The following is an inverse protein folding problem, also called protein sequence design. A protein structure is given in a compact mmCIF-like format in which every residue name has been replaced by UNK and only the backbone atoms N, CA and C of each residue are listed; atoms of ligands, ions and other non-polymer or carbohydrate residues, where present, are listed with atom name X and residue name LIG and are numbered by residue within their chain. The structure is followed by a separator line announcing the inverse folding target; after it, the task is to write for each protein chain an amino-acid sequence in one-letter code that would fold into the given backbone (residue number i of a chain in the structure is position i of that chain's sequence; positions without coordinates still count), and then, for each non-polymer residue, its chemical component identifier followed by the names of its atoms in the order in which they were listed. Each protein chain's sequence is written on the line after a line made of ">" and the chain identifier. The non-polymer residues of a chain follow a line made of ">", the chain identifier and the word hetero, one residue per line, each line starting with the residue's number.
data_IF_265363458076
#
_entry.id   IF_265363458076
#
_cell.length_a   1.000
_cell.length_b   1.000
_cell.length_c   1.000
_cell.angle_alpha   90.00
_cell.angle_beta   90.00
_cell.angle_gamma   90.00
#
_symmetry.space_group_name_H-M   'P 1'
#
loop_
_entity.id
_entity.type
_entity.pdbx_description
1 polymer ?
#
# COMPACT_ATOMS: atom_id res chain seq x y z
N UNK A 1 26.66 -53.15 28.18
CA UNK A 1 26.80 -53.05 27.02
C UNK A 1 26.06 -51.97 26.58
N UNK A 2 27.19 -50.52 26.36
CA UNK A 2 26.24 -48.98 25.81
C UNK A 2 25.77 -48.85 24.84
N UNK A 3 24.62 -48.07 24.68
CA UNK A 3 24.22 -47.91 23.67
C UNK A 3 24.37 -46.62 22.76
N UNK A 4 24.55 -47.08 21.66
CA UNK A 4 25.31 -46.39 20.75
C UNK A 4 24.50 -45.06 20.51
N UNK A 5 25.36 -43.51 20.77
CA UNK A 5 24.85 -42.17 20.76
C UNK A 5 25.07 -41.60 19.02
N UNK A 6 23.11 -41.41 19.03
CA UNK A 6 22.75 -40.73 17.76
C UNK A 6 23.63 -39.57 17.49
N UNK A 7 23.98 -39.23 15.94
CA UNK A 7 24.36 -37.53 15.95
C UNK A 7 23.85 -36.47 15.14
N UNK A 8 22.43 -37.06 15.92
CA UNK A 8 21.33 -35.94 15.32
C UNK A 8 21.61 -34.57 16.63
N UNK A 9 22.15 -35.32 17.71
CA UNK A 9 22.31 -34.27 19.08
C UNK A 9 23.62 -33.43 19.24
N UNK A 10 24.12 -33.55 17.99
CA UNK A 10 24.79 -32.72 17.94
C UNK A 10 25.15 -30.74 17.73
N UNK A 11 23.76 -30.90 17.17
CA UNK A 11 23.19 -29.26 16.23
C UNK A 11 22.44 -28.56 17.10
N UNK A 12 21.85 -28.92 18.62
CA UNK A 12 20.66 -28.06 19.20
C UNK A 12 21.63 -27.69 20.65
N UNK A 13 22.96 -27.26 20.59
CA UNK A 13 22.85 -26.52 21.93
C UNK A 13 24.25 -25.38 21.57
N UNK A 14 23.78 -24.32 21.17
CA UNK A 14 24.34 -23.05 21.76
C UNK A 14 23.69 -21.95 21.23
N UNK A 15 22.83 -21.92 22.46
CA UNK A 15 22.80 -20.35 22.09
C UNK A 15 22.07 -19.48 23.40
N UNK A 16 23.02 -19.64 24.51
CA UNK A 16 23.09 -18.94 25.85
C UNK A 16 24.65 -18.32 26.27
N UNK A 17 24.86 -17.03 25.71
CA UNK A 17 26.05 -16.74 26.46
C UNK A 17 25.47 -14.87 26.16
N UNK A 18 25.53 -14.33 27.62
CA UNK A 18 25.33 -12.86 27.85
C UNK A 18 26.72 -13.00 28.35
N UNK A 19 27.19 -11.31 27.25
CA UNK A 19 28.74 -10.86 27.67
C UNK A 19 28.12 -9.28 28.00
N UNK A 20 27.84 -8.79 29.42
CA UNK A 20 28.10 -7.37 29.96
C UNK A 20 29.27 -6.93 29.66
N UNK A 21 29.82 -5.84 29.01
CA UNK A 21 30.48 -5.08 29.09
C UNK A 21 30.08 -3.47 28.98
N UNK A 22 30.77 -2.73 29.57
CA UNK A 22 30.76 -1.04 29.14
C UNK A 22 31.87 -1.10 29.40
N UNK A 23 32.76 -0.32 28.94
CA UNK A 23 33.48 1.77 29.56
C UNK A 23 33.19 2.44 29.01
N UNK A 24 33.43 3.23 30.16
CA UNK A 24 33.60 4.82 29.59
C UNK A 24 34.09 6.06 29.20
N UNK A 25 33.59 7.09 28.68
CA UNK A 25 34.20 8.16 28.25
C UNK A 25 35.26 8.39 28.18
N UNK A 26 35.97 9.14 27.38
CA UNK A 26 36.77 11.22 27.18
C UNK A 26 36.75 11.26 26.28
N UNK A 27 36.30 12.69 26.27
CA UNK A 27 36.58 13.91 25.58
C UNK A 27 37.16 14.45 24.52
N UNK A 28 36.16 14.95 22.91
CA UNK A 28 36.80 15.84 22.20
C UNK A 28 38.03 16.53 22.71
N UNK A 29 38.43 17.11 20.80
CA UNK A 29 38.04 18.11 20.46
C UNK A 29 38.49 17.76 18.53
N UNK A 30 37.94 18.93 18.34
CA UNK A 30 38.35 19.89 17.10
C UNK A 30 37.71 19.65 15.82
N UNK A 31 36.68 20.84 15.64
CA UNK A 31 36.50 21.63 14.65
C UNK A 31 36.66 21.53 12.88
N UNK A 32 35.52 21.68 12.19
CA UNK A 32 35.22 21.93 11.01
C UNK A 32 34.21 22.86 10.84
N UNK A 33 34.67 23.81 10.22
CA UNK A 33 33.92 25.47 10.33
C UNK A 33 33.55 25.36 8.62
N UNK A 34 31.89 24.91 8.72
CA UNK A 34 31.00 25.16 7.50
C UNK A 34 31.15 26.74 7.29
N UNK A 35 30.60 27.09 5.81
CA UNK A 35 30.11 28.80 5.95
C UNK A 35 29.16 29.07 6.96
N UNK A 36 29.27 30.35 7.42
CA UNK A 36 28.53 30.96 8.44
C UNK A 36 27.64 31.92 7.45
N UNK A 37 26.20 31.31 7.28
CA UNK A 37 25.41 32.47 6.41
C UNK A 37 25.80 33.78 7.25
N UNK A 38 24.77 35.04 6.36
CA UNK A 38 25.06 36.39 6.83
C UNK A 38 23.66 36.34 7.48
N UNK A 39 24.06 36.93 9.00
CA UNK A 39 23.05 37.75 9.29
C UNK A 39 23.53 38.73 9.38
N UNK A 40 22.55 39.19 8.54
CA UNK A 40 22.72 41.34 8.45
C UNK A 40 21.14 41.73 8.67
N UNK A 41 20.73 42.02 9.69
CA UNK A 41 20.04 42.60 10.23
C UNK A 41 19.64 44.60 9.63
N UNK A 42 18.35 44.54 9.71
CA UNK A 42 18.15 46.10 9.78
C UNK A 42 16.43 46.40 9.37
N UNK A 43 15.63 46.86 10.49
CA UNK A 43 14.62 47.59 10.96
C UNK A 43 14.19 48.23 9.47
N UNK A 44 13.38 48.19 8.70
CA UNK A 44 13.03 49.21 7.98
C UNK A 44 11.61 49.23 7.43
N UNK A 45 10.54 49.96 8.84
CA UNK A 45 8.77 50.41 8.26
C UNK A 45 9.05 50.95 6.63
N UNK A 46 8.65 50.11 5.29
CA UNK A 46 7.95 50.70 4.37
C UNK A 46 6.81 50.02 3.65
N UNK A 47 5.63 50.86 3.67
CA UNK A 47 4.36 50.94 3.34
C UNK A 47 4.51 50.14 1.71
N UNK A 48 3.63 48.83 1.46
CA UNK A 48 3.64 48.06 0.48
C UNK A 48 2.57 47.60 -0.01
N UNK A 49 1.13 48.27 0.22
CA UNK A 49 0.28 47.33 0.20
C UNK A 49 -0.18 47.14 -1.57
N UNK A 50 -0.01 45.82 -1.55
CA UNK A 50 -0.59 44.53 -3.10
C UNK A 50 -1.71 43.81 -2.70
N UNK A 51 -2.99 44.83 -2.80
CA UNK A 51 -3.80 44.49 -2.66
C UNK A 51 -4.20 43.42 -3.81
N UNK A 52 -4.33 42.24 -3.10
CA UNK A 52 -5.17 41.15 -4.19
C UNK A 52 -6.27 41.30 -4.93
N UNK A 53 -6.36 41.62 -6.06
CA UNK A 53 -7.34 41.63 -7.41
C UNK A 53 -8.43 40.79 -7.32
N UNK A 54 -9.66 40.61 -6.81
CA UNK A 54 -10.51 39.81 -6.39
C UNK A 54 -10.79 39.49 -7.84
N UNK A 55 -10.65 38.54 -7.84
CA UNK A 55 -11.29 38.08 -9.55
C UNK A 55 -12.71 37.51 -8.99
N UNK A 56 -13.84 38.02 -9.34
CA UNK A 56 -15.10 37.77 -9.66
C UNK A 56 -15.30 36.70 -10.54
N UNK A 57 -15.42 35.09 -10.02
CA UNK A 57 -15.91 34.09 -11.18
C UNK A 57 -17.61 34.12 -11.13
N UNK A 58 -17.51 34.67 -12.18
CA UNK A 58 -19.15 34.36 -12.73
C UNK A 58 -19.70 33.11 -12.94
N UNK A 59 -20.13 32.75 -12.05
CA UNK A 59 -20.97 30.96 -12.05
C UNK A 59 -21.45 30.47 -13.80
N UNK A 60 -20.56 30.26 -14.38
CA UNK A 60 -21.35 29.65 -15.27
C UNK A 60 -21.61 27.77 -15.31
N UNK A 61 -22.46 28.12 -14.46
CA UNK A 61 -22.47 26.42 -14.70
C UNK A 61 -22.32 25.54 -15.99
N UNK A 62 -21.64 24.81 -15.87
CA UNK A 62 -20.87 23.72 -16.56
C UNK A 62 -21.92 22.64 -16.41
N UNK A 63 -22.09 21.76 -17.38
CA UNK A 63 -22.98 20.59 -17.46
C UNK A 63 -22.56 19.63 -16.11
N UNK A 64 -22.67 18.78 -15.29
CA UNK A 64 -22.74 17.74 -14.77
C UNK A 64 -22.76 16.80 -15.90
N UNK A 65 -21.82 15.42 -15.35
CA UNK A 65 -22.19 14.41 -16.01
C UNK A 65 -21.09 13.45 -16.98
N UNK A 66 -20.18 13.81 -16.79
CA UNK A 66 -19.31 12.70 -17.03
C UNK A 66 -18.64 12.08 -16.16
N UNK A 67 -19.32 10.93 -15.18
CA UNK A 67 -18.90 9.97 -14.77
C UNK A 67 -18.02 9.10 -15.00
N UNK A 68 -16.76 9.58 -14.19
CA UNK A 68 -15.22 9.15 -14.80
C UNK A 68 -15.54 7.58 -13.87
N UNK A 69 -15.38 6.54 -14.78
CA UNK A 69 -15.37 4.91 -14.62
C UNK A 69 -14.63 4.55 -13.96
N UNK A 70 -14.94 4.07 -12.76
CA UNK A 70 -14.20 3.47 -12.13
C UNK A 70 -12.79 2.94 -12.17
N UNK A 71 -11.94 3.73 -11.87
CA UNK A 71 -10.31 3.13 -12.25
C UNK A 71 -9.95 1.48 -11.54
N UNK A 72 -11.01 0.80 -10.65
CA UNK A 72 -11.06 0.04 -9.59
C UNK A 72 -11.96 -0.92 -10.57
N UNK A 73 -11.32 -2.50 -10.52
CA UNK A 73 -12.26 -3.61 -10.45
C UNK A 73 -13.36 -3.81 -9.44
N UNK A 74 -14.62 -3.87 -9.93
CA UNK A 74 -15.32 -4.08 -8.68
C UNK A 74 -15.51 -4.86 -7.57
N UNK A 75 -14.85 -6.62 -8.02
CA UNK A 75 -14.44 -7.34 -7.08
C UNK A 75 -13.00 -7.08 -6.24
N UNK A 76 -12.50 -5.68 -6.01
CA UNK A 76 -11.83 -5.28 -5.25
C UNK A 76 -12.64 -5.32 -4.12
N UNK A 77 -13.76 -4.86 -4.20
CA UNK A 77 -15.18 -4.40 -3.03
C UNK A 77 -15.39 -5.82 -2.37
N UNK A 78 -15.26 -6.56 -3.17
CA UNK A 78 -15.79 -8.20 -2.30
C UNK A 78 -14.99 -9.16 -2.24
N UNK A 79 -13.47 -9.27 -1.81
CA UNK A 79 -13.14 -9.65 -1.21
C UNK A 79 -12.72 -11.65 -1.01
N UNK A 80 -13.85 -11.87 -0.78
CA UNK A 80 -14.21 -12.78 -0.44
C UNK A 80 -14.43 -13.83 -1.67
N UNK A 81 -14.61 -12.85 -2.95
CA UNK A 81 -15.17 -13.18 -4.14
C UNK A 81 -14.07 -14.10 -4.58
N UNK A 82 -12.92 -13.64 -4.22
CA UNK A 82 -11.47 -14.14 -4.89
C UNK A 82 -10.76 -15.47 -3.89
N UNK A 83 -11.79 -15.80 -3.04
CA UNK A 83 -10.80 -16.87 -2.30
C UNK A 83 -11.28 -18.03 -3.11
N UNK A 84 -9.92 -18.67 -2.76
CA UNK A 84 -10.57 -20.28 -3.22
C UNK A 84 -11.73 -21.15 -2.73
N UNK A 85 -12.69 -21.62 -3.11
CA UNK A 85 -13.66 -21.94 -2.95
C UNK A 85 -13.83 -23.26 -1.89
N UNK A 86 -12.51 -23.97 -2.07
CA UNK A 86 -12.29 -24.75 -0.01
C UNK A 86 -12.46 -23.66 1.00
N UNK A 87 -11.52 -22.83 0.59
CA UNK A 87 -11.54 -21.93 2.23
C UNK A 87 -12.86 -21.52 2.35
N UNK A 88 -13.62 -20.83 1.13
CA UNK A 88 -15.02 -20.15 1.49
C UNK A 88 -15.95 -20.88 2.43
N UNK A 89 -16.13 -22.60 1.40
CA UNK A 89 -16.58 -23.52 2.38
C UNK A 89 -15.95 -23.35 3.99
N UNK A 90 -14.97 -23.81 4.38
CA UNK A 90 -14.74 -23.30 5.35
C UNK A 90 -15.15 -22.23 6.60
N UNK A 91 -14.76 -21.35 5.61
CA UNK A 91 -15.28 -19.77 6.71
C UNK A 91 -17.04 -19.76 6.89
N UNK A 92 -17.58 -20.37 5.73
CA UNK A 92 -18.92 -19.84 5.72
C UNK A 92 -19.37 -21.44 6.70
N UNK A 93 -18.63 -22.31 6.96
CA UNK A 93 -18.97 -23.43 8.28
C UNK A 93 -18.99 -22.78 9.49
N UNK A 94 -17.79 -21.96 9.01
CA UNK A 94 -17.83 -21.13 10.79
C UNK A 94 -18.88 -19.70 11.31
N UNK A 95 -19.94 -20.41 11.94
CA UNK A 95 -20.97 -19.30 12.46
C UNK A 95 -20.91 -17.94 12.92
N UNK A 96 -19.30 -17.83 12.76
CA UNK A 96 -18.72 -16.77 13.75
C UNK A 96 -18.54 -15.91 12.69
N UNK A 97 -18.12 -15.76 11.22
CA UNK A 97 -17.34 -15.60 10.03
C UNK A 97 -18.77 -15.59 9.07
N UNK A 98 -19.81 -14.25 9.74
CA UNK A 98 -20.85 -14.36 9.04
C UNK A 98 -20.93 -13.93 7.33
N UNK A 99 -19.79 -14.36 6.27
CA UNK A 99 -19.60 -14.43 5.02
C UNK A 99 -19.29 -12.91 4.76
N UNK A 100 -20.10 -12.12 3.83
CA UNK A 100 -19.92 -10.61 3.52
C UNK A 100 -20.09 -10.28 4.52
N UNK A 101 -20.94 -10.31 5.68
CA UNK A 101 -21.05 -9.46 6.81
C UNK A 101 -20.18 -8.35 7.92
N UNK A 102 -19.21 -9.69 8.24
CA UNK A 102 -18.07 -8.90 8.98
C UNK A 102 -16.71 -8.48 8.29
N UNK A 103 -16.83 -8.41 6.71
CA UNK A 103 -16.00 -7.99 6.56
C UNK A 103 -15.99 -6.49 5.69
N UNK A 104 -14.72 -6.03 6.06
CA UNK A 104 -14.74 -4.56 5.94
C UNK A 104 -13.45 -4.12 4.86
N UNK A 105 -14.40 -4.00 3.20
CA UNK A 105 -13.29 -4.23 1.87
C UNK A 105 -12.38 -2.12 2.21
N UNK A 106 -11.15 -2.61 1.90
CA UNK A 106 -10.80 -1.49 1.87
C UNK A 106 -9.46 -1.73 0.64
N UNK A 107 -9.73 -1.14 -0.50
CA UNK A 107 -9.42 -1.13 -1.94
C UNK A 107 -8.33 0.58 -1.75
N UNK A 108 -7.28 -0.37 -2.21
CA UNK A 108 -5.63 0.54 -2.52
C UNK A 108 -5.70 0.91 -4.03
N UNK A 109 -5.43 2.21 -4.58
CA UNK A 109 -5.32 2.18 -5.72
C UNK A 109 -3.28 2.88 -6.28
N UNK A 110 -2.92 2.56 -7.63
CA UNK A 110 -1.83 3.26 -7.59
C UNK A 110 -1.61 4.92 -6.63
N UNK A 111 -2.70 5.60 -7.51
CA UNK A 111 -2.96 6.85 -7.05
C UNK A 111 -3.05 7.78 -6.12
N UNK A 112 -3.43 6.62 -4.77
CA UNK A 112 -3.74 6.92 -3.46
C UNK A 112 -2.75 7.07 -3.01
N UNK A 113 -3.05 8.33 -1.73
CA UNK A 113 -2.14 9.14 -1.27
C UNK A 113 -1.54 8.03 0.09
N UNK A 114 -0.56 8.00 0.66
CA UNK A 114 0.07 6.56 1.26
C UNK A 114 0.32 7.16 2.68
N UNK A 115 -0.11 8.50 3.20
CA UNK A 115 -0.74 9.03 4.45
C UNK A 115 -1.84 8.82 4.92
N UNK A 116 -2.87 8.88 3.94
CA UNK A 116 -4.25 9.11 4.01
C UNK A 116 -4.62 7.56 4.36
N UNK A 117 -3.82 6.69 3.37
CA UNK A 117 -3.80 4.91 4.05
C UNK A 117 -3.48 4.58 5.02
N UNK A 118 -2.18 4.61 5.54
CA UNK A 118 -1.46 4.33 6.89
C UNK A 118 -2.87 5.08 7.97
N UNK A 119 -3.00 6.83 7.65
CA UNK A 119 -3.95 6.95 8.64
C UNK A 119 -5.38 6.24 8.82
N UNK A 120 -5.98 5.92 7.47
CA UNK A 120 -7.77 5.02 7.83
C UNK A 120 -6.86 3.98 8.30
N UNK A 121 -5.78 3.07 7.81
CA UNK A 121 -5.51 1.81 8.89
C UNK A 121 -5.27 1.95 10.10
N UNK A 122 -4.77 3.05 10.81
CA UNK A 122 -4.76 3.27 12.43
C UNK A 122 -6.12 3.53 12.63
N UNK A 123 -7.07 4.25 12.29
CA UNK A 123 -8.10 4.31 12.63
C UNK A 123 -9.05 3.07 12.78
N UNK A 124 -8.68 2.28 11.97
CA UNK A 124 -9.65 0.78 11.27
C UNK A 124 -8.83 -0.17 12.48
N UNK A 125 -8.06 -0.30 12.66
CA UNK A 125 -7.18 -1.04 13.91
C UNK A 125 -7.50 -0.73 15.33
N UNK A 126 -8.13 0.70 15.54
CA UNK A 126 -8.51 1.66 16.71
C UNK A 126 -7.62 1.86 17.53
N UNK A 127 -6.09 2.18 16.68
CA UNK A 127 -5.20 3.40 17.26
C UNK A 127 -5.01 4.29 16.92
N UNK A 128 -5.92 4.72 16.50
CA UNK A 128 -6.28 6.27 16.46
C UNK A 128 -7.47 6.67 16.88
N UNK A 129 -8.46 7.73 17.54
CA UNK A 129 -9.64 8.53 17.67
C UNK A 129 -9.93 8.91 15.72
N UNK A 130 -11.26 8.54 15.52
CA UNK A 130 -11.43 9.10 14.46
C UNK A 130 -12.22 10.62 14.30
N UNK A 131 -11.60 11.06 13.87
CA UNK A 131 -12.02 12.67 13.00
C UNK A 131 -13.26 12.78 13.79
N UNK A 132 -13.98 13.66 14.35
CA UNK A 132 -15.43 13.81 14.16
C UNK A 132 -15.76 14.52 12.87
N UNK A 133 -14.96 14.20 12.02
CA UNK A 133 -15.52 14.79 10.08
C UNK A 133 -15.03 13.81 9.66
N UNK A 134 -14.40 12.55 10.15
CA UNK A 134 -13.93 11.92 8.99
C UNK A 134 -13.97 10.52 8.67
N UNK A 135 -14.81 10.24 8.02
CA UNK A 135 -14.86 8.68 7.54
C UNK A 135 -15.65 7.63 8.79
N UNK A 136 -17.11 7.61 8.57
CA UNK A 136 -17.95 6.85 9.07
C UNK A 136 -17.62 5.43 9.38
N UNK A 137 -17.24 5.50 10.30
CA UNK A 137 -16.36 3.68 10.99
C UNK A 137 -17.70 2.32 10.50
N UNK A 138 -17.24 1.67 9.71
CA UNK A 138 -17.83 0.66 9.35
C UNK A 138 -18.36 0.09 10.20
N UNK A 139 -20.14 -0.31 10.53
CA UNK A 139 -20.50 -0.70 11.40
C UNK A 139 -20.44 -2.40 12.17
N UNK A 140 -19.81 -2.87 10.94
CA UNK A 140 -19.10 -4.22 10.96
C UNK A 140 -17.71 -4.38 11.89
N UNK A 141 -17.08 -2.79 11.66
CA UNK A 141 -15.76 -2.68 12.60
C UNK A 141 -15.86 -3.46 14.33
N UNK A 142 -17.56 -2.90 14.59
CA UNK A 142 -17.81 -3.10 15.67
C UNK A 142 -17.57 -4.24 16.25
N UNK A 143 -18.28 -5.20 15.68
CA UNK A 143 -17.93 -6.78 15.83
C UNK A 143 -17.06 -6.85 15.92
N UNK A 144 -17.08 -8.11 17.40
CA UNK A 144 -16.03 -8.87 17.69
C UNK A 144 -15.41 -9.48 16.74
N UNK A 145 -15.52 -10.29 16.02
CA UNK A 145 -15.39 -11.17 14.61
C UNK A 145 -15.01 -10.16 13.42
N UNK A 146 -14.98 -8.86 13.62
CA UNK A 146 -14.61 -8.12 12.22
C UNK A 146 -13.17 -8.67 11.98
N UNK A 147 -13.21 -8.65 10.25
CA UNK A 147 -12.16 -9.13 9.27
C UNK A 147 -12.24 -7.70 8.38
N UNK A 148 -10.73 -7.26 8.16
CA UNK A 148 -10.39 -5.90 7.23
C UNK A 148 -9.69 -6.69 6.08
N UNK A 149 -10.36 -6.57 5.02
CA UNK A 149 -9.58 -6.91 3.48
C UNK A 149 -8.99 -5.77 2.60
N UNK A 150 -7.92 -5.57 2.80
CA UNK A 150 -7.27 -4.66 2.56
C UNK A 150 -6.55 -5.03 1.03
N UNK A 151 -6.94 -4.53 -0.09
CA UNK A 151 -7.20 -5.20 -1.61
C UNK A 151 -6.53 -3.97 -2.46
N UNK A 152 -5.88 -4.22 -3.37
CA UNK A 152 -5.09 -3.48 -4.14
C UNK A 152 -4.66 -4.80 -5.73
N UNK A 153 -5.26 -4.23 -6.78
CA UNK A 153 -4.73 -4.96 -8.05
C UNK A 153 -3.78 -4.24 -9.04
N UNK A 154 -2.73 -5.14 -9.59
CA UNK A 154 -1.86 -4.79 -10.49
C UNK A 154 -0.50 -3.74 -9.98
N UNK A 155 0.26 -2.93 -10.21
CA UNK A 155 1.23 -1.83 -9.85
C UNK A 155 0.44 -1.13 -8.53
N UNK A 156 -0.23 -1.53 -7.96
CA UNK A 156 -1.08 -0.97 -6.72
C UNK A 156 -1.16 -1.78 -5.59
N UNK A 157 -0.02 -3.09 -6.17
CA UNK A 157 0.57 -3.78 -4.73
C UNK A 157 1.27 -3.53 -4.06
N UNK A 158 2.25 -3.13 -4.71
CA UNK A 158 3.61 -2.35 -4.67
C UNK A 158 3.45 -1.38 -2.98
N UNK A 159 2.44 -0.93 -3.59
CA UNK A 159 2.18 0.21 -2.87
C UNK A 159 0.98 -0.01 -1.30
N UNK A 160 0.32 -1.06 -1.96
CA UNK A 160 -0.21 -1.54 -0.45
C UNK A 160 0.22 -2.09 0.56
N UNK A 161 1.51 -2.86 0.26
CA UNK A 161 2.58 -3.71 1.16
C UNK A 161 3.50 -2.39 1.49
N UNK A 162 3.50 -1.40 1.61
CA UNK A 162 3.82 -0.31 2.07
C UNK A 162 3.23 0.10 3.08
N UNK A 163 1.99 0.53 2.55
CA UNK A 163 1.16 1.17 3.43
C UNK A 163 0.73 0.40 4.31
N UNK A 164 1.04 -0.78 4.83
CA UNK A 164 0.49 -2.29 5.51
C UNK A 164 1.42 -2.11 6.46
N UNK A 165 3.07 -1.92 5.97
CA UNK A 165 4.09 -2.46 6.68
C UNK A 165 4.05 -0.74 7.49
N UNK A 166 4.14 0.28 7.24
CA UNK A 166 4.31 1.23 7.46
C UNK A 166 3.35 1.30 8.96
N UNK A 167 1.82 0.91 8.45
CA UNK A 167 0.69 0.83 9.13
C UNK A 167 1.45 0.02 10.92
N UNK A 168 1.83 -1.29 10.14
CA UNK A 168 2.46 -1.59 11.46
C UNK A 168 3.24 -1.45 12.22
N UNK A 169 4.33 -0.74 11.91
CA UNK A 169 5.00 -0.14 12.55
C UNK A 169 4.37 0.83 13.65
N UNK A 170 4.00 2.14 12.83
CA UNK A 170 3.17 3.16 13.44
C UNK A 170 2.34 2.61 14.55
N UNK A 171 1.35 1.54 14.48
CA UNK A 171 0.37 1.02 15.92
C UNK A 171 1.08 0.27 16.85
N UNK A 172 2.38 -0.28 16.15
CA UNK A 172 3.11 -0.88 17.29
C UNK A 172 3.61 -0.26 18.94
N UNK A 173 3.30 -1.24 19.52
CA UNK A 173 3.19 -0.51 21.37
C UNK A 173 4.59 -0.27 21.29
N UNK A 174 5.05 1.02 22.21
CA UNK A 174 6.56 1.11 22.26
C UNK A 174 6.68 0.01 23.43
N UNK A 175 8.21 -0.05 23.80
CA UNK A 175 8.64 -0.77 25.16
C UNK A 175 7.87 -0.06 26.56
N UNK A 176 7.79 1.19 26.74
CA UNK A 176 7.61 1.45 27.52
C UNK A 176 5.86 1.29 27.98
N UNK A 177 5.08 1.31 26.89
CA UNK A 177 3.58 0.96 26.84
C UNK A 177 3.22 -0.50 27.34
N UNK A 178 4.71 -1.47 26.94
CA UNK A 178 4.38 -2.69 27.36
C UNK A 178 4.46 -3.46 28.89
N UNK A 179 5.30 -2.33 29.43
CA UNK A 179 5.29 -2.31 30.47
C UNK A 179 4.35 -1.66 31.72
N UNK A 180 4.03 -0.38 31.22
CA UNK A 180 2.48 0.36 31.48
C UNK A 180 1.45 -0.60 31.49
N UNK A 181 1.28 -1.54 31.09
CA UNK A 181 -0.20 -2.41 30.58
C UNK A 181 -1.21 -2.26 29.69
N UNK A 182 -0.83 -0.71 28.80
CA UNK A 182 -1.46 -0.38 28.08
C UNK A 182 -2.46 -1.67 27.46
N UNK A 183 -3.60 -0.84 26.68
CA UNK A 183 -4.65 -1.72 25.74
C UNK A 183 -3.93 -2.51 24.63
N UNK A 184 -2.81 -3.22 25.07
CA UNK A 184 -2.69 -3.85 23.28
C UNK A 184 -3.35 -5.43 22.91
N UNK A 185 -3.87 -5.00 21.82
CA UNK A 185 -4.37 -5.83 21.15
C UNK A 185 -3.38 -6.95 19.95
N UNK A 186 -3.69 -8.04 19.90
CA UNK A 186 -3.16 -8.99 19.18
C UNK A 186 -3.84 -8.89 17.83
N UNK A 187 -3.32 -8.96 16.96
CA UNK A 187 -4.53 -8.63 15.56
C UNK A 187 -2.94 -9.91 14.57
N UNK A 188 -3.99 -10.76 13.80
CA UNK A 188 -3.26 -11.69 12.64
C UNK A 188 -3.17 -10.57 11.34
N UNK A 189 -2.81 -11.89 10.56
CA UNK A 189 -2.09 -10.95 9.04
C UNK A 189 -2.40 -12.23 8.06
N UNK A 190 -2.89 -12.42 7.07
CA UNK A 190 -3.30 -13.62 6.33
C UNK A 190 -2.84 -12.84 4.87
N UNK A 191 -2.03 -13.32 3.92
CA UNK A 191 -1.84 -12.85 2.57
C UNK A 191 -2.17 -13.55 1.38
N UNK A 192 -3.18 -13.11 0.94
CA UNK A 192 -3.83 -14.08 -0.16
C UNK A 192 -3.58 -13.28 -1.83
N UNK A 193 -3.59 -14.19 -2.99
CA UNK A 193 -2.75 -13.35 -4.24
C UNK A 193 -3.76 -14.40 -4.75
N UNK A 194 -5.09 -13.10 -6.09
CA UNK A 194 -6.19 -13.78 -6.94
C UNK A 194 -5.62 -13.22 -8.29
N UNK A 195 -6.12 -13.88 -9.27
CA UNK A 195 -6.38 -12.82 -10.60
C UNK A 195 -7.66 -11.95 -11.13
N UNK A 196 -7.40 -10.93 -11.32
CA UNK A 196 -9.08 -10.63 -12.15
C UNK A 196 -8.75 -10.66 -13.56
N UNK A 197 -9.51 -10.66 -14.77
CA UNK A 197 -9.97 -10.30 -15.90
C UNK A 197 -10.34 -9.17 -16.43
N UNK A 198 -9.18 -8.43 -16.72
CA UNK A 198 -9.15 -6.83 -17.53
C UNK A 198 -9.88 -6.78 -18.78
N UNK A 199 -10.41 -6.26 -19.23
CA UNK A 199 -10.54 -5.61 -21.03
C UNK A 199 -9.73 -4.64 -21.21
N UNK A 200 -8.83 -4.75 -21.94
CA UNK A 200 -7.75 -4.08 -22.38
C UNK A 200 -8.64 -3.25 -23.49
N UNK A 201 -9.30 -1.97 -23.14
CA UNK A 201 -9.48 -1.90 -24.49
C UNK A 201 -8.09 -1.10 -25.14
N UNK A 202 -7.95 -1.74 -26.83
CA UNK A 202 -6.81 -1.11 -27.31
C UNK A 202 -6.73 0.39 -27.68
N UNK A 203 -6.28 0.95 -26.98
CA UNK A 203 -6.33 3.13 -27.17
C UNK A 203 -6.41 2.88 -28.80
N UNK A 204 -7.40 3.46 -29.32
CA UNK A 204 -7.61 4.09 -30.35
C UNK A 204 -6.72 4.92 -30.59
N UNK A 205 -5.18 4.77 -31.86
CA UNK A 205 -4.56 5.52 -31.91
C UNK A 205 -5.10 6.55 -31.95
N UNK A 206 -5.08 8.35 -30.77
CA UNK A 206 -5.53 9.37 -30.73
C UNK A 206 -4.59 9.93 -31.84
N UNK A 207 -5.64 10.12 -33.57
CA UNK A 207 -4.98 10.44 -34.24
C UNK A 207 -4.64 12.00 -33.91
N UNK A 208 -3.32 12.06 -34.38
CA UNK A 208 -2.24 13.11 -34.14
C UNK A 208 -2.90 14.04 -35.17
N UNK A 209 -3.92 15.24 -34.92
CA UNK A 209 -4.00 16.43 -35.24
C UNK A 209 -3.15 17.38 -36.07
N UNK A 210 -2.79 16.49 -36.78
CA UNK A 210 -1.36 17.54 -38.05
C UNK A 210 -2.20 18.91 -37.93
N UNK A 211 -1.24 19.57 -36.92
CA UNK A 211 -0.99 20.95 -37.11
C UNK A 211 0.27 20.86 -38.34
N UNK A 212 0.36 20.95 -39.32
CA UNK A 212 1.11 21.98 -40.57
C UNK A 212 1.64 22.81 -40.62
N UNK A 213 2.82 23.06 -39.99
CA UNK A 213 4.01 24.54 -40.11
C UNK A 213 4.50 23.59 -41.16
N UNK A 214 5.62 24.21 -41.96
CA UNK A 214 7.10 24.46 -42.45
C UNK A 214 7.72 25.35 -42.14
N UNK A 215 8.80 25.31 -42.29
CA UNK A 215 10.00 26.40 -42.29
C UNK A 215 10.99 26.15 -41.11
N UNK A 216 12.32 25.19 -41.29
CA UNK A 216 13.33 25.56 -42.43
C UNK A 216 14.96 26.12 -40.98
N UNK A 217 15.80 25.17 -41.16
CA UNK A 217 16.92 25.80 -40.49
C UNK A 217 17.25 25.34 -39.18
N UNK A 218 18.08 24.65 -38.39
CA UNK A 218 19.78 24.91 -39.00
C UNK A 218 20.03 23.45 -38.14
N UNK A 219 21.83 22.87 -38.77
CA UNK A 219 22.83 22.11 -38.25
C UNK A 219 22.81 22.48 -36.96
N UNK A 220 23.91 20.79 -36.35
CA UNK A 220 24.77 19.74 -36.45
C UNK A 220 24.89 19.60 -35.17
N UNK A 221 25.77 18.31 -35.17
CA UNK A 221 26.48 17.41 -34.04
C UNK A 221 25.86 17.12 -32.91
N UNK A 222 25.99 15.71 -32.40
CA UNK A 222 26.93 14.96 -32.34
C UNK A 222 26.68 13.76 -31.53
N UNK A 223 27.81 12.99 -31.98
CA UNK A 223 28.20 12.02 -31.53
C UNK A 223 27.62 10.65 -31.13
N UNK A 224 26.83 9.33 -31.90
CA UNK A 224 27.03 8.04 -31.01
C UNK A 224 27.93 7.44 -29.94
N UNK A 225 27.25 7.19 -29.02
CA UNK A 225 28.14 6.23 -28.45
C UNK A 225 26.76 5.44 -27.27
N UNK A 226 26.37 4.41 -27.33
CA UNK A 226 25.20 3.93 -26.84
C UNK A 226 24.90 2.37 -26.92
N UNK A 227 25.90 1.53 -26.42
CA UNK A 227 25.81 0.40 -26.39
C UNK A 227 24.51 -0.24 -25.04
N UNK A 228 23.85 -0.11 -25.60
CA UNK A 228 22.53 -0.47 -24.19
C UNK A 228 21.17 -1.42 -24.86
N UNK A 229 22.03 -2.62 -24.87
CA UNK A 229 21.89 -3.95 -25.59
C UNK A 229 19.42 -3.98 -25.20
N UNK A 230 19.21 -3.20 -26.46
CA UNK A 230 17.79 -3.03 -26.64
C UNK A 230 17.42 -4.62 -27.35
N UNK A 231 17.09 -5.46 -26.27
CA UNK A 231 16.17 -7.00 -27.10
C UNK A 231 15.23 -6.36 -27.72
N UNK A 232 15.69 -5.68 -29.73
CA UNK A 232 14.28 -6.18 -30.37
C UNK A 232 13.91 -7.05 -30.37
N UNK A 233 12.51 -7.23 -29.91
CA UNK A 233 11.58 -8.52 -30.64
C UNK A 233 11.97 -9.11 -32.18
N UNK A 234 12.85 -9.83 -32.62
CA UNK A 234 12.88 -10.14 -33.97
C UNK A 234 11.41 -10.68 -34.46
N UNK A 235 10.60 -10.16 -35.33
CA UNK A 235 9.53 -10.09 -35.88
C UNK A 235 10.00 -11.13 -36.97
N UNK A 236 10.01 -12.28 -36.56
CA UNK A 236 9.80 -13.54 -37.31
C UNK A 236 8.62 -14.44 -37.21
N UNK A 237 7.35 -14.18 -37.64
CA UNK A 237 6.72 -14.84 -38.48
C UNK A 237 5.30 -13.73 -39.10
N UNK A 238 5.72 -13.05 -40.34
CA UNK A 238 4.03 -12.91 -40.66
C UNK A 238 3.67 -13.74 -41.31
N UNK A 239 2.69 -14.64 -40.88
CA UNK A 239 1.86 -15.45 -41.79
C UNK A 239 0.50 -15.11 -41.61
N UNK A 240 -0.33 -14.50 -42.26
CA UNK A 240 -1.95 -14.70 -42.46
C UNK A 240 -2.60 -14.41 -41.11
N UNK A 241 -2.85 -12.97 -40.36
CA UNK A 241 -3.76 -12.35 -39.98
C UNK A 241 -4.51 -11.66 -40.62
N UNK A 242 -5.60 -12.56 -41.04
CA UNK A 242 -7.15 -11.50 -41.55
C UNK A 242 -7.45 -10.92 -40.55
N UNK A 243 -7.33 -9.87 -41.21
CA UNK A 243 -8.54 -8.45 -41.24
C UNK A 243 -9.57 -9.28 -40.49
N UNK A 244 -10.05 -8.62 -39.36
CA UNK A 244 -11.54 -8.60 -38.98
C UNK A 244 -11.59 -9.44 -37.52
N UNK A 245 -10.97 -9.03 -36.70
CA UNK A 245 -11.60 -9.41 -35.45
C UNK A 245 -11.09 -8.51 -34.21
N UNK A 246 -11.45 -7.53 -33.96
CA UNK A 246 -10.75 -6.22 -32.92
C UNK A 246 -11.35 -7.33 -31.69
N UNK A 247 -11.03 -8.13 -31.17
CA UNK A 247 -11.11 -9.46 -30.28
C UNK A 247 -10.88 -8.18 -29.00
N UNK A 248 -11.48 -7.91 -27.84
CA UNK A 248 -10.93 -7.36 -26.67
C UNK A 248 -10.01 -8.30 -25.75
N UNK A 249 -8.84 -8.37 -26.29
CA UNK A 249 -7.85 -8.84 -25.25
C UNK A 249 -7.93 -8.97 -23.73
N UNK A 250 -8.87 -10.37 -23.60
CA UNK A 250 -8.92 -10.22 -21.50
C UNK A 250 -7.68 -10.60 -21.67
N UNK A 251 -6.94 -9.32 -20.41
CA UNK A 251 -5.67 -9.81 -19.68
C UNK A 251 -5.90 -9.97 -18.20
N UNK A 252 -5.52 -11.17 -17.32
CA UNK A 252 -5.77 -11.44 -16.41
C UNK A 252 -4.34 -10.65 -15.39
N UNK A 253 -4.96 -9.37 -14.59
CA UNK A 253 -4.36 -8.98 -13.61
C UNK A 253 -4.05 -9.38 -12.25
N UNK A 254 -2.84 -9.61 -11.51
CA UNK A 254 -3.00 -9.96 -9.97
C UNK A 254 -3.75 -9.11 -9.34
N UNK A 255 -4.26 -9.37 -8.15
CA UNK A 255 -5.05 -8.89 -6.46
C UNK A 255 -4.22 -10.06 -5.66
N UNK A 256 -3.78 -8.83 -5.09
CA UNK A 256 -3.31 -8.97 -3.88
C UNK A 256 -4.24 -8.48 -2.47
N UNK A 257 -4.72 -9.32 -1.83
CA UNK A 257 -5.20 -9.12 -0.52
C UNK A 257 -4.66 -9.33 1.07
N UNK A 258 -4.87 -8.74 2.14
CA UNK A 258 -3.97 -8.75 3.05
C UNK A 258 -5.46 -8.18 3.74
N UNK A 259 -5.95 -9.54 4.73
CA UNK A 259 -6.45 -9.98 5.59
C UNK A 259 -6.71 -9.81 7.19
N UNK A 260 -6.92 -8.66 7.75
CA UNK A 260 -6.09 -8.71 9.24
C UNK A 260 -7.71 -8.59 9.99
N UNK A 261 -7.03 -9.40 11.34
CA UNK A 261 -8.08 -9.87 12.00
C UNK A 261 -7.51 -9.60 13.23
N UNK A 262 -8.57 -9.45 14.22
CA UNK A 262 -8.10 -9.46 15.64
C UNK A 262 -8.19 -11.12 16.58
N UNK A 263 -9.13 -11.71 15.43
CA UNK A 263 -8.94 -13.23 16.20
C UNK A 263 -8.78 -14.26 14.81
N UNK A 264 -7.75 -15.34 15.16
CA UNK A 264 -7.34 -16.08 14.48
C UNK A 264 -8.38 -17.15 12.98
N UNK A 265 -8.07 -17.29 12.02
CA UNK A 265 -8.99 -17.63 11.46
C UNK A 265 -8.03 -18.94 11.08
N UNK A 266 -8.49 -20.95 11.57
CA UNK A 266 -7.33 -21.73 11.21
C UNK A 266 -7.84 -22.22 9.80
N UNK A 267 -8.50 -21.44 8.75
CA UNK A 267 -8.83 -21.89 7.41
C UNK A 267 -7.45 -20.90 6.53
N UNK A 268 -7.81 -19.19 6.64
CA UNK A 268 -6.60 -18.60 6.65
C UNK A 268 -4.59 -19.24 6.76
N UNK A 269 -4.76 -19.53 7.87
CA UNK A 269 -3.43 -19.73 8.54
C UNK A 269 -2.83 -21.05 7.84
N UNK A 270 -4.11 -21.82 7.38
CA UNK A 270 -3.38 -22.96 6.80
C UNK A 270 -3.49 -23.04 5.12
N UNK A 271 -3.78 -22.00 5.34
CA UNK A 271 -3.82 -21.92 3.21
C UNK A 271 -2.77 -20.35 3.20
N UNK A 272 -3.15 -19.98 3.59
CA UNK A 272 -2.24 -18.70 3.73
C UNK A 272 -1.11 -18.49 4.34
N UNK A 273 -0.25 -18.79 5.44
CA UNK A 273 0.33 -18.74 6.71
C UNK A 273 -0.32 -17.74 7.80
N UNK A 274 0.14 -17.28 8.33
CA UNK A 274 -0.32 -16.48 9.62
C UNK A 274 0.88 -15.43 10.55
N UNK A 275 0.61 -14.27 10.27
CA UNK A 275 1.49 -13.39 10.89
C UNK A 275 0.93 -12.61 11.96
N UNK A 276 1.30 -11.97 12.82
CA UNK A 276 1.04 -11.94 13.98
C UNK A 276 1.53 -10.36 14.29
N UNK A 277 0.66 -9.07 15.17
CA UNK A 277 1.47 -8.02 15.42
C UNK A 277 0.76 -7.19 16.73
N UNK A 278 1.12 -6.77 17.01
CA UNK A 278 0.72 -5.98 18.35
C UNK A 278 0.14 -4.39 17.94
N UNK A 279 -0.95 -4.47 18.39
CA UNK A 279 -1.68 -2.62 18.43
C UNK A 279 -1.76 -1.99 19.85
N UNK A 280 -1.50 -1.30 19.76
CA UNK A 280 -1.84 -0.23 20.82
C UNK A 280 -3.40 0.56 20.75
N UNK A 281 -4.09 -0.28 20.74
CA UNK A 281 -5.90 0.32 21.37
C UNK A 281 -5.50 1.60 22.03
N UNK A 282 -6.56 2.90 21.64
CA UNK A 282 -7.11 3.85 22.87
C UNK A 282 -7.94 3.27 24.03
N UNK A 283 -8.02 3.64 24.99
CA UNK A 283 -9.18 3.41 25.85
C UNK A 283 -10.31 3.53 25.53
N UNK A 284 -11.40 2.41 25.60
CA UNK A 284 -12.61 2.63 25.49
C UNK A 284 -13.28 3.62 26.95
N UNK A 285 -13.91 4.53 26.31
CA UNK A 285 -14.99 5.35 27.26
C UNK A 285 -16.04 4.52 27.57
N UNK A 286 -15.78 3.46 28.14
CA UNK A 286 -17.00 2.51 28.54
C UNK A 286 -17.86 3.11 29.76
#
# INVERSE_FOLDING_TARGET
>A
MAKPKRMSDMFASSAEKSSTYTPAVTATPYSSEGPTLPIAGADTEHAGGRQRKARKIDSKEAPVGETRSPTSHPALYEPWTLLPTEILKQINAQKRLRGKHNVVPIVFTKNQNVKAGINRLKIFLGASETPKNSLDKPTALQEKDSVIAVSAQGDGSAKLVSIVDVARRVVAPTPKEKELGENINKWCLYTSLASIEVEKKKGSPSEKMSISQPDEMDQDMHEVDGEGDAFEPTVADKADQKKGDSQNRMIKTPVLTIWITKKEIPAFKSAFGEQTFEVKSLPRDD
#
